data_IF_008876894996
#
_entry.id   IF_008876894996
#
_cell.length_a   1.000
_cell.length_b   1.000
_cell.length_c   1.000
_cell.angle_alpha   90.00
_cell.angle_beta   90.00
_cell.angle_gamma   90.00
#
_symmetry.space_group_name_H-M   'P 1'
#
loop_
_entity.id
_entity.type
_entity.pdbx_description
1 polymer ?
#
# COMPACT_ATOMS: atom_id res chain seq x y z
N UNK A 1 -7.23 7.96 -16.00
CA UNK A 1 -8.09 8.91 -16.06
C UNK A 1 -8.98 8.23 -14.66
N UNK A 2 -10.11 7.73 -15.08
CA UNK A 2 -10.88 7.03 -13.56
C UNK A 2 -10.06 5.90 -12.73
N UNK A 3 -9.16 4.61 -13.40
CA UNK A 3 -8.99 4.28 -12.62
C UNK A 3 -7.53 4.66 -11.43
N UNK A 4 -6.93 5.64 -12.76
CA UNK A 4 -6.32 5.83 -11.63
C UNK A 4 -6.32 7.02 -10.26
N UNK A 5 -7.67 7.56 -9.99
CA UNK A 5 -7.99 7.98 -9.41
C UNK A 5 -8.43 7.10 -8.79
N UNK A 6 -9.02 6.02 -8.47
CA UNK A 6 -9.27 4.75 -7.69
C UNK A 6 -7.84 4.23 -6.99
N UNK A 7 -7.14 4.18 -8.17
CA UNK A 7 -5.58 3.76 -7.65
C UNK A 7 -5.29 4.42 -6.56
N UNK A 8 -5.28 5.84 -6.27
CA UNK A 8 -4.94 6.77 -6.10
C UNK A 8 -5.74 7.20 -4.22
N UNK A 9 -7.03 6.94 -4.41
CA UNK A 9 -7.81 6.91 -3.12
C UNK A 9 -7.69 5.45 -2.49
N UNK A 10 -7.52 4.23 -3.57
CA UNK A 10 -7.30 2.77 -2.71
C UNK A 10 -5.92 3.23 -1.37
N UNK A 11 -4.75 3.94 -2.54
CA UNK A 11 -3.47 3.77 -1.78
C UNK A 11 -3.43 4.89 -0.91
N UNK A 12 -3.96 6.03 -1.10
CA UNK A 12 -4.35 6.80 0.31
C UNK A 12 -5.18 6.42 1.40
N UNK A 13 -5.90 5.71 1.33
CA UNK A 13 -6.67 5.45 2.03
C UNK A 13 -5.71 4.03 2.88
N UNK A 14 -5.38 3.10 2.32
CA UNK A 14 -4.37 2.03 2.69
C UNK A 14 -3.29 2.86 3.87
N UNK A 15 -2.54 3.76 2.90
CA UNK A 15 -2.08 4.23 3.73
C UNK A 15 -2.01 5.02 5.03
N UNK A 16 -3.23 6.12 4.78
CA UNK A 16 -3.79 6.16 6.67
C UNK A 16 -4.19 5.87 7.33
N UNK A 17 -4.62 4.26 6.78
CA UNK A 17 -5.25 2.73 7.93
C UNK A 17 -4.17 2.66 8.12
N UNK A 18 -3.09 1.85 7.81
CA UNK A 18 -1.73 1.45 7.91
C UNK A 18 -1.14 2.34 9.12
N UNK A 19 -0.93 3.64 8.52
CA UNK A 19 -0.50 4.64 9.42
C UNK A 19 -1.10 4.96 10.94
N UNK A 20 -2.25 5.06 10.94
CA UNK A 20 -2.74 5.25 11.86
C UNK A 20 -3.19 3.73 13.05
N UNK A 21 -3.24 2.51 12.06
CA UNK A 21 -3.07 1.44 13.15
C UNK A 21 -1.76 1.32 13.42
N UNK A 22 -0.91 1.71 13.40
CA UNK A 22 0.58 1.22 13.51
C UNK A 22 0.77 2.44 14.76
N UNK A 23 0.65 3.66 14.64
CA UNK A 23 0.73 4.95 15.66
C UNK A 23 -0.57 4.13 16.82
N UNK A 24 -1.32 3.90 16.71
CA UNK A 24 -2.52 3.13 17.52
C UNK A 24 -1.20 2.09 18.26
N UNK A 25 -1.08 1.01 17.46
CA UNK A 25 -0.02 0.39 18.58
C UNK A 25 1.01 0.99 18.95
N UNK A 26 1.30 1.03 18.81
CA UNK A 26 2.53 2.14 19.24
C UNK A 26 2.65 2.74 20.60
N UNK A 27 1.38 3.62 20.50
CA UNK A 27 0.81 4.17 21.76
C UNK A 27 0.36 2.95 22.98
N UNK A 28 -0.27 1.95 22.06
CA UNK A 28 -0.74 1.12 23.02
C UNK A 28 -0.12 0.18 23.82
N UNK A 29 1.41 0.05 23.14
CA UNK A 29 2.26 -1.02 23.03
C UNK A 29 2.96 -0.32 24.75
N UNK A 30 2.97 1.35 24.53
CA UNK A 30 3.83 1.84 26.29
C UNK A 30 2.68 1.21 26.75
N UNK A 31 1.61 1.02 27.29
CA UNK A 31 0.40 1.02 28.30
C UNK A 31 0.37 -1.06 27.85
N UNK A 32 0.93 -1.39 27.42
CA UNK A 32 0.54 -3.46 27.13
C UNK A 32 1.07 -3.56 28.93
N UNK A 33 0.63 -4.14 29.61
CA UNK A 33 0.92 -5.35 30.96
C UNK A 33 1.82 -6.06 30.58
N UNK A 34 1.49 -6.87 29.96
CA UNK A 34 2.52 -8.08 28.88
C UNK A 34 2.21 -7.82 27.76
N UNK A 35 3.66 -8.71 27.76
CA UNK A 35 3.94 -8.92 25.96
C UNK A 35 4.43 -10.25 26.17
N UNK A 36 4.39 -10.96 24.67
CA UNK A 36 4.98 -12.30 24.37
C UNK A 36 5.59 -12.27 23.27
N UNK A 37 6.95 -12.57 22.85
CA UNK A 37 7.89 -12.42 21.65
C UNK A 37 8.80 -11.13 21.89
N UNK A 38 9.23 -10.99 20.36
CA UNK A 38 10.31 -10.12 20.32
C UNK A 38 9.71 -8.50 20.20
N UNK A 39 8.83 -8.18 20.02
CA UNK A 39 8.58 -7.07 19.84
C UNK A 39 7.05 -6.29 20.26
N UNK A 40 6.83 -5.59 21.21
CA UNK A 40 5.39 -4.86 21.94
C UNK A 40 4.37 -4.72 21.20
N UNK A 41 4.97 -4.03 19.56
CA UNK A 41 4.20 -3.56 18.67
C UNK A 41 3.21 -4.41 18.02
N UNK A 42 4.34 -6.02 17.29
CA UNK A 42 3.54 -6.79 16.57
C UNK A 42 2.82 -7.33 17.66
N UNK A 43 2.91 -7.48 19.29
CA UNK A 43 2.08 -8.19 20.52
C UNK A 43 0.58 -7.69 20.34
N UNK A 44 0.94 -6.55 20.37
CA UNK A 44 -0.63 -5.56 20.12
C UNK A 44 -1.70 -5.55 18.92
N UNK A 45 -0.54 -5.89 17.78
CA UNK A 45 -1.14 -6.10 16.29
C UNK A 45 -1.77 -7.47 16.13
N UNK A 46 -0.82 -8.38 16.37
CA UNK A 46 -1.26 -9.89 15.80
C UNK A 46 -1.30 -10.67 17.39
N UNK A 47 -1.14 -10.57 18.29
CA UNK A 47 -1.44 -11.72 19.42
C UNK A 47 -2.09 -11.43 20.74
N UNK A 48 -3.22 -10.72 20.45
CA UNK A 48 -4.22 -10.31 21.26
C UNK A 48 -3.85 -9.75 22.67
N UNK A 49 -3.48 -8.88 22.86
CA UNK A 49 -3.14 -8.15 23.80
C UNK A 49 -4.09 -7.05 24.55
N UNK A 50 -4.11 -7.23 25.88
CA UNK A 50 -5.24 -6.04 26.45
C UNK A 50 -4.77 -4.69 26.79
N UNK A 51 -5.67 -4.09 26.78
CA UNK A 51 -5.07 -2.95 27.83
C UNK A 51 -6.25 -2.49 28.42
N UNK A 52 -6.03 -2.44 29.89
CA UNK A 52 -7.32 -1.83 30.83
C UNK A 52 -8.39 -3.29 30.80
N UNK A 53 -7.96 -4.77 30.44
CA UNK A 53 -8.51 -5.87 30.52
C UNK A 53 -10.01 -5.82 28.91
N UNK A 54 -9.67 -5.09 28.20
CA UNK A 54 -10.22 -4.83 26.79
C UNK A 54 -9.48 -5.38 26.23
N UNK A 55 -9.83 -6.25 24.78
CA UNK A 55 -9.23 -6.86 24.28
C UNK A 55 -9.02 -5.70 23.13
N UNK A 56 -7.66 -5.68 22.37
CA UNK A 56 -7.40 -4.83 21.27
C UNK A 56 -7.22 -5.75 19.89
N UNK A 57 -7.61 -5.40 18.85
CA UNK A 57 -8.07 -5.79 17.85
C UNK A 57 -7.30 -5.12 16.72
N UNK A 58 -6.63 -4.69 16.41
CA UNK A 58 -5.61 -3.60 15.99
C UNK A 58 -4.87 -4.57 14.30
N UNK A 59 -5.02 -5.79 14.70
CA UNK A 59 -4.35 -6.53 13.58
C UNK A 59 -5.34 -6.46 12.16
N UNK A 60 -6.45 -6.83 12.00
CA UNK A 60 -7.65 -6.51 11.43
C UNK A 60 -7.82 -5.17 10.63
N UNK A 61 -7.64 -3.87 10.72
CA UNK A 61 -7.54 -2.82 10.09
C UNK A 61 -6.29 -2.95 9.72
N UNK A 62 -5.07 -3.15 10.37
CA UNK A 62 -4.07 -3.48 9.87
C UNK A 62 -3.44 -4.06 8.22
N UNK A 63 -4.10 -5.23 8.29
CA UNK A 63 -4.54 -6.09 7.18
C UNK A 63 -5.24 -5.33 6.22
N UNK A 64 -6.86 -5.15 6.58
CA UNK A 64 -6.95 -4.12 5.74
C UNK A 64 -6.39 -2.94 4.72
N UNK A 65 -5.96 -2.01 5.76
CA UNK A 65 -5.08 -0.87 5.62
C UNK A 65 -3.75 -1.49 4.58
N UNK A 66 -3.24 -2.52 4.66
CA UNK A 66 -2.12 -3.38 3.66
C UNK A 66 -2.62 -3.92 2.58
N UNK A 67 -3.99 -4.30 2.51
CA UNK A 67 -4.82 -4.86 0.77
C UNK A 67 -4.89 -3.52 0.01
N UNK A 68 -5.57 -2.28 1.15
CA UNK A 68 -5.52 -1.38 0.48
C UNK A 68 -4.48 -1.09 -0.64
N UNK A 69 -3.58 -0.39 0.65
CA UNK A 69 -2.56 0.00 0.10
C UNK A 69 -1.36 -0.83 -1.32
N UNK A 70 -1.39 -2.46 -1.15
CA UNK A 70 -0.93 -3.20 -1.97
C UNK A 70 -2.12 -2.88 -3.59
N UNK A 71 -3.30 -2.94 -3.55
CA UNK A 71 -4.40 -2.67 -4.60
C UNK A 71 -4.09 -1.32 -5.24
N UNK A 72 -3.86 0.12 -4.49
CA UNK A 72 -4.01 1.10 -4.41
C UNK A 72 -2.76 1.00 -5.51
N UNK A 73 -1.78 0.88 -4.83
CA UNK A 73 -0.34 0.87 -5.67
C UNK A 73 -0.04 0.19 -6.67
N UNK A 74 -0.60 -1.28 -7.06
CA UNK A 74 -0.32 -1.98 -8.67
C UNK A 74 -1.42 -1.18 -8.85
N UNK A 75 -2.35 -0.57 -9.00
CA UNK A 75 -3.32 0.19 -10.21
C UNK A 75 -2.61 1.21 -10.61
N UNK A 76 -1.58 1.94 -9.58
CA UNK A 76 -1.17 3.22 -10.60
C UNK A 76 0.10 3.05 -10.85
N UNK A 77 0.84 1.48 -10.75
CA UNK A 77 2.25 1.42 -11.34
C UNK A 77 1.74 0.83 -12.25
N UNK A 78 0.31 -0.13 -12.49
CA UNK A 78 0.00 -0.43 -14.00
C UNK A 78 -0.11 0.66 -15.22
N UNK A 79 -1.21 1.73 -14.68
CA UNK A 79 -1.21 2.52 -15.55
C UNK A 79 -0.37 3.69 -15.48
N UNK A 80 1.16 3.73 -15.09
CA UNK A 80 2.07 4.55 -15.66
C UNK A 80 2.75 3.84 -16.54
N UNK A 81 2.95 2.27 -15.75
CA UNK A 81 3.85 1.42 -16.55
C UNK A 81 2.96 1.22 -18.17
N UNK A 82 1.92 1.50 -18.37
CA UNK A 82 1.31 0.99 -19.90
C UNK A 82 1.77 2.59 -20.63
N UNK A 83 1.65 4.01 -19.89
CA UNK A 83 2.00 5.09 -20.59
C UNK A 83 2.56 4.82 -20.98
N UNK A 84 3.50 4.74 -20.45
CA UNK A 84 5.94 4.70 -20.28
C UNK A 84 5.53 3.55 -21.69
N UNK A 85 4.91 2.49 -21.76
CA UNK A 85 4.87 1.70 -23.27
C UNK A 85 4.66 2.44 -24.54
N UNK A 86 3.22 2.82 -23.90
CA UNK A 86 2.92 3.92 -25.42
C UNK A 86 3.84 5.04 -25.78
N UNK A 87 4.21 5.59 -25.38
CA UNK A 87 5.93 6.55 -25.67
C UNK A 87 6.49 5.78 -26.43
N UNK A 88 7.47 4.32 -25.58
CA UNK A 88 8.05 3.81 -26.32
C UNK A 88 8.04 3.09 -27.37
N UNK A 89 6.85 2.41 -28.23
CA UNK A 89 6.08 2.42 -29.11
C UNK A 89 6.08 2.89 -29.84
N UNK A 90 5.27 4.63 -29.84
CA UNK A 90 5.35 5.62 -30.77
C UNK A 90 6.43 6.45 -30.96
N UNK A 91 7.75 6.53 -30.26
CA UNK A 91 9.04 6.81 -31.05
C UNK A 91 9.46 6.12 -31.98
N UNK A 92 9.37 4.40 -31.68
CA UNK A 92 9.82 3.37 -32.52
C UNK A 92 8.98 3.46 -34.10
N UNK A 93 7.68 3.42 -33.52
CA UNK A 93 7.03 4.01 -35.17
C UNK A 93 7.49 5.28 -36.05
N UNK A 94 7.43 6.07 -35.38
CA UNK A 94 8.41 8.13 -35.47
C UNK A 94 9.56 7.47 -36.26
N UNK A 95 10.59 6.55 -35.39
CA UNK A 95 11.92 6.37 -36.06
C UNK A 95 11.67 5.61 -37.58
N UNK A 96 10.50 4.77 -37.81
CA UNK A 96 10.18 3.44 -38.96
C UNK A 96 9.77 4.55 -39.40
N UNK A 97 9.16 5.63 -39.45
CA UNK A 97 8.56 6.24 -40.80
C UNK A 97 9.81 7.44 -41.27
N UNK A 98 10.47 7.72 -40.69
CA UNK A 98 12.05 8.59 -41.08
C UNK A 98 12.95 7.86 -41.49
N UNK A 99 12.95 6.78 -41.22
CA UNK A 99 13.90 6.00 -42.08
C UNK A 99 13.21 5.56 -43.29
N UNK A 100 13.69 6.10 -44.55
CA UNK A 100 12.90 5.29 -46.02
C UNK A 100 13.74 4.33 -46.10
N UNK A 101 13.19 3.05 -46.00
CA UNK A 101 13.53 1.37 -46.65
C UNK A 101 14.65 1.99 -48.08
N UNK A 102 16.02 2.16 -47.93
CA UNK A 102 16.48 1.83 -48.07
C UNK A 102 16.89 0.45 -48.94
N UNK A 103 15.94 0.19 -50.02
CA UNK A 103 16.31 -0.95 -50.71
C UNK A 103 16.41 -0.74 -52.26
#
# INVERSE_FOLDING_TARGET
MKNFILGIVLFGAGTVLTSATLLAATIYATSAESWSGDSKVRSVLFSGSYVDSEPIFLGFPFVIGILLFLSGGTIIFVHWYKEWLQEADAKVEQVKKETPQNS
#
